data_IF_859223664895
#
_entry.id   IF_859223664895
#
_cell.length_a   1.000
_cell.length_b   1.000
_cell.length_c   1.000
_cell.angle_alpha   90.00
_cell.angle_beta   90.00
_cell.angle_gamma   90.00
#
_symmetry.space_group_name_H-M   'P 1'
#
loop_
_entity.id
_entity.type
_entity.pdbx_description
1 polymer ?
#
# COMPACT_ATOMS: atom_id res chain seq x y z
N UNK A 1 15.60 -37.16 -4.82
CA UNK A 1 15.56 -36.80 -2.99
C UNK A 1 15.67 -35.29 -3.01
N UNK A 2 15.25 -34.58 -2.26
CA UNK A 2 15.61 -32.88 -2.27
C UNK A 2 16.21 -32.35 -1.24
N UNK A 3 17.56 -31.67 -1.63
CA UNK A 3 18.20 -30.66 -0.67
C UNK A 3 17.79 -30.60 0.94
N UNK A 4 17.49 -30.37 1.83
CA UNK A 4 17.00 -29.93 3.02
C UNK A 4 17.60 -28.27 3.28
N UNK A 5 18.91 -28.10 3.07
CA UNK A 5 19.18 -27.06 3.28
C UNK A 5 19.26 -26.15 2.06
N UNK A 6 19.23 -25.97 0.97
CA UNK A 6 18.92 -24.97 -0.83
C UNK A 6 17.76 -25.59 -1.54
N UNK A 7 16.97 -26.63 -0.99
CA UNK A 7 15.82 -26.83 -1.88
C UNK A 7 15.99 -27.62 -3.40
N UNK A 8 17.73 -27.77 -3.84
CA UNK A 8 17.30 -28.17 -5.41
C UNK A 8 17.14 -30.00 -4.94
N UNK A 9 16.69 -30.07 -5.98
CA UNK A 9 16.75 -31.36 -6.80
C UNK A 9 18.07 -32.12 -6.51
N UNK A 10 18.62 -33.21 -5.55
CA UNK A 10 19.52 -33.83 -5.65
C UNK A 10 19.63 -34.85 -7.40
N UNK A 11 21.45 -34.79 -7.45
CA UNK A 11 21.15 -35.96 -8.32
C UNK A 11 20.99 -37.21 -8.27
N UNK A 12 21.24 -37.80 -9.05
CA UNK A 12 20.57 -39.13 -8.56
C UNK A 12 21.88 -40.37 -8.97
N UNK A 13 22.69 -39.28 -8.65
CA UNK A 13 24.42 -40.28 -8.99
C UNK A 13 25.00 -40.19 -7.24
N UNK A 14 23.93 -39.85 -6.41
CA UNK A 14 24.51 -39.90 -4.93
C UNK A 14 25.48 -38.59 -4.63
N UNK A 15 25.53 -37.96 -5.45
CA UNK A 15 27.03 -36.45 -5.31
C UNK A 15 26.52 -35.30 -4.01
N UNK A 16 26.84 -35.08 -2.91
CA UNK A 16 26.44 -33.95 -2.14
C UNK A 16 26.15 -32.89 -2.95
N UNK A 17 25.41 -32.07 -2.29
CA UNK A 17 25.27 -30.71 -2.71
C UNK A 17 26.18 -29.79 -2.92
N UNK A 18 26.04 -29.20 -3.56
CA UNK A 18 27.44 -28.20 -3.70
C UNK A 18 27.28 -27.18 -3.00
N UNK A 19 25.78 -27.23 -2.27
CA UNK A 19 25.66 -26.01 -1.09
C UNK A 19 26.56 -26.42 0.42
N UNK A 20 27.59 -27.63 0.41
CA UNK A 20 28.23 -28.07 1.23
C UNK A 20 29.62 -27.90 1.20
N UNK A 21 30.15 -27.38 0.32
CA UNK A 21 31.15 -26.74 -0.17
C UNK A 21 32.00 -25.84 -0.25
N UNK A 22 31.00 -24.74 1.09
CA UNK A 22 31.99 -23.54 1.33
C UNK A 22 32.55 -23.64 2.41
N UNK A 23 33.63 -23.55 3.03
CA UNK A 23 34.69 -23.84 3.82
C UNK A 23 34.58 -23.28 5.52
N UNK A 24 34.53 -24.72 6.08
CA UNK A 24 34.77 -24.59 7.34
C UNK A 24 34.41 -23.53 8.21
N UNK A 25 33.12 -22.81 9.33
CA UNK A 25 33.08 -22.50 10.66
C UNK A 25 34.15 -23.93 11.61
N UNK A 26 34.50 -23.20 12.60
CA UNK A 26 35.20 -24.50 13.26
C UNK A 26 34.04 -25.27 14.18
N UNK A 27 33.94 -26.25 14.19
CA UNK A 27 33.47 -27.63 14.80
C UNK A 27 33.26 -26.99 16.55
N UNK A 28 31.66 -26.89 16.58
CA UNK A 28 30.84 -27.31 18.22
C UNK A 28 30.60 -28.50 18.22
N UNK A 29 31.48 -28.84 18.98
CA UNK A 29 31.67 -30.06 19.58
C UNK A 29 30.12 -30.22 19.94
N UNK A 30 29.60 -31.73 19.81
CA UNK A 30 28.81 -32.50 19.94
C UNK A 30 29.28 -33.36 21.28
N UNK A 31 28.98 -32.88 22.53
CA UNK A 31 28.80 -33.39 23.56
C UNK A 31 28.07 -34.56 23.48
N UNK A 32 28.45 -36.08 23.48
CA UNK A 32 28.10 -36.85 23.41
C UNK A 32 27.68 -37.72 24.97
N UNK A 33 26.98 -37.40 25.92
CA UNK A 33 26.75 -37.69 27.20
C UNK A 33 27.43 -39.84 26.95
N UNK A 34 28.06 -39.85 27.63
CA UNK A 34 28.05 -41.33 27.63
C UNK A 34 26.71 -42.15 28.92
N UNK A 35 26.07 -43.00 28.84
CA UNK A 35 25.04 -43.75 29.48
C UNK A 35 25.76 -44.58 30.45
N UNK A 36 25.76 -44.26 31.39
CA UNK A 36 26.29 -45.22 32.57
C UNK A 36 25.16 -45.96 33.17
N UNK A 37 25.17 -46.93 33.70
CA UNK A 37 23.74 -48.20 34.36
C UNK A 37 23.81 -47.87 35.82
N UNK A 38 22.56 -47.66 36.45
CA UNK A 38 22.24 -48.15 37.43
C UNK A 38 23.18 -49.12 38.69
N UNK A 39 23.18 -48.52 39.59
CA UNK A 39 23.97 -49.55 40.92
C UNK A 39 23.57 -48.74 42.16
N UNK A 40 23.09 -49.35 42.93
CA UNK A 40 22.10 -49.41 44.13
C UNK A 40 22.88 -49.50 45.19
N UNK A 41 22.51 -48.82 46.85
CA UNK A 41 22.77 -49.09 48.13
C UNK A 41 23.90 -48.14 48.50
N UNK A 42 22.71 -47.32 49.98
CA UNK A 42 23.96 -46.88 51.18
C UNK A 42 23.78 -45.67 51.12
N UNK A 43 23.26 -45.22 51.97
CA UNK A 43 23.10 -43.53 52.88
C UNK A 43 24.77 -43.28 53.99
N UNK A 44 24.97 -42.22 54.19
CA UNK A 44 24.14 -40.73 54.22
C UNK A 44 25.15 -39.60 54.16
N UNK A 45 24.19 -38.40 54.24
CA UNK A 45 24.70 -36.74 54.51
C UNK A 45 26.24 -36.75 54.53
N UNK A 46 26.93 -35.83 53.43
CA UNK A 46 27.73 -34.81 53.89
C UNK A 46 27.64 -33.65 53.06
N UNK A 47 27.11 -32.75 54.18
CA UNK A 47 26.88 -31.06 54.25
C UNK A 47 27.89 -30.55 53.18
N UNK A 48 27.38 -30.21 51.73
CA UNK A 48 28.08 -29.66 50.85
C UNK A 48 27.45 -28.08 50.79
N UNK A 49 27.64 -26.93 51.55
CA UNK A 49 26.94 -25.81 51.71
C UNK A 49 26.62 -24.69 50.10
N UNK A 50 25.34 -24.91 49.44
CA UNK A 50 25.07 -24.25 48.22
C UNK A 50 25.36 -22.46 48.35
N UNK A 51 26.25 -22.25 47.13
CA UNK A 51 26.76 -20.92 47.54
C UNK A 51 25.61 -20.41 47.04
N UNK A 52 25.16 -18.69 47.56
CA UNK A 52 23.99 -18.05 47.50
C UNK A 52 23.96 -17.95 45.99
N UNK A 53 22.67 -17.82 45.55
CA UNK A 53 22.25 -17.48 44.15
C UNK A 53 21.98 -15.58 43.99
N UNK A 54 23.40 -15.51 43.99
CA UNK A 54 22.74 -13.70 43.29
C UNK A 54 23.53 -13.95 41.92
N UNK A 55 22.51 -13.55 41.12
CA UNK A 55 22.20 -13.50 39.28
C UNK A 55 22.52 -14.61 38.81
N UNK A 56 21.36 -15.09 38.69
CA UNK A 56 21.05 -16.10 37.63
C UNK A 56 20.39 -14.58 36.62
N UNK A 57 21.27 -14.19 36.00
CA UNK A 57 20.77 -13.91 34.80
C UNK A 57 19.84 -14.57 33.76
N UNK A 58 18.99 -14.02 33.09
CA UNK A 58 17.46 -14.94 32.30
C UNK A 58 18.42 -14.67 31.31
N UNK A 59 18.48 -16.14 30.82
CA UNK A 59 18.77 -16.97 29.16
C UNK A 59 18.81 -15.45 28.68
N UNK A 60 19.84 -14.71 27.73
CA UNK A 60 19.79 -13.73 26.57
C UNK A 60 19.44 -14.26 25.26
N UNK A 61 18.35 -14.40 25.21
CA UNK A 61 17.52 -14.94 24.35
C UNK A 61 17.80 -14.13 22.76
N UNK A 62 19.35 -14.94 22.50
CA UNK A 62 19.29 -14.38 21.38
C UNK A 62 18.82 -14.69 20.29
N UNK A 63 18.34 -13.72 18.89
CA UNK A 63 17.20 -13.20 18.84
C UNK A 63 17.65 -14.97 17.49
N UNK A 64 17.33 -15.27 17.35
CA UNK A 64 17.19 -16.79 16.36
C UNK A 64 17.19 -16.53 14.72
N UNK A 65 18.30 -16.70 14.65
CA UNK A 65 19.35 -16.07 13.38
C UNK A 65 18.44 -17.32 12.24
N UNK A 66 17.45 -16.42 11.56
CA UNK A 66 16.26 -17.20 10.80
C UNK A 66 17.26 -17.49 9.43
N UNK A 67 17.49 -18.69 9.18
CA UNK A 67 18.26 -19.18 8.10
C UNK A 67 18.23 -18.31 6.81
N UNK A 68 19.22 -17.74 6.19
CA UNK A 68 18.99 -16.63 5.40
C UNK A 68 19.01 -17.65 3.94
N UNK A 69 17.87 -17.51 3.65
CA UNK A 69 17.24 -18.23 1.97
C UNK A 69 17.48 -17.30 1.36
N UNK A 70 17.48 -17.71 -0.12
CA UNK A 70 18.03 -17.01 -1.18
C UNK A 70 17.15 -15.76 -1.61
N UNK A 71 16.01 -16.25 -1.17
CA UNK A 71 14.66 -15.38 -1.18
C UNK A 71 14.56 -14.13 -0.55
N UNK A 72 15.27 -14.00 0.74
CA UNK A 72 15.53 -13.06 1.52
C UNK A 72 16.43 -11.54 0.98
N UNK A 73 17.26 -12.44 0.51
CA UNK A 73 18.43 -11.43 -0.30
C UNK A 73 17.76 -11.13 -1.34
N UNK A 74 16.92 -11.83 -2.17
CA UNK A 74 16.35 -11.01 -3.40
C UNK A 74 15.53 -9.79 -2.86
N UNK A 75 14.88 -10.48 -2.01
CA UNK A 75 13.49 -9.71 -1.62
C UNK A 75 14.12 -8.11 -0.81
N UNK A 76 15.31 -8.37 -0.05
CA UNK A 76 15.76 -7.05 0.20
C UNK A 76 16.57 -6.81 -0.64
N UNK A 77 17.17 -6.81 -1.75
CA UNK A 77 17.59 -6.42 -3.11
C UNK A 77 16.30 -5.90 -3.84
N UNK A 78 15.47 -6.07 -3.90
CA UNK A 78 14.35 -5.64 -4.48
C UNK A 78 13.60 -4.11 -3.30
N UNK A 79 13.75 -4.21 -2.33
CA UNK A 79 13.33 -2.88 -1.49
C UNK A 79 14.01 -2.38 -0.99
N UNK A 80 15.74 -2.35 -1.11
CA UNK A 80 16.86 -1.59 -1.41
C UNK A 80 16.87 -1.08 -2.53
N UNK A 81 16.49 -1.50 -3.61
CA UNK A 81 16.00 -0.83 -5.15
C UNK A 81 16.37 0.41 -5.21
N UNK A 82 17.32 0.96 -6.30
CA UNK A 82 16.76 2.55 -6.36
C UNK A 82 15.52 3.06 -7.01
N UNK A 83 14.72 2.17 -7.95
CA UNK A 83 13.56 2.10 -8.26
C UNK A 83 11.95 2.31 -6.43
N UNK A 84 12.96 1.67 -5.63
CA UNK A 84 11.80 1.80 -4.43
C UNK A 84 12.43 2.98 -3.58
N UNK A 85 13.48 3.47 -3.56
CA UNK A 85 13.90 4.73 -3.28
C UNK A 85 13.17 6.18 -3.75
N UNK A 86 13.50 6.22 -5.47
CA UNK A 86 12.73 7.36 -6.00
C UNK A 86 11.28 7.09 -5.46
N UNK A 87 10.51 5.73 -5.64
CA UNK A 87 8.93 5.95 -5.20
C UNK A 87 8.87 6.61 -3.69
N UNK A 88 9.53 5.77 -2.67
CA UNK A 88 8.99 6.49 -1.85
C UNK A 88 9.71 8.08 -1.55
N UNK A 89 10.76 8.37 -1.92
CA UNK A 89 10.80 10.13 -2.43
C UNK A 89 9.65 10.99 -2.86
N UNK A 90 9.36 10.13 -4.09
CA UNK A 90 8.19 11.02 -5.05
C UNK A 90 7.33 10.51 -4.18
N UNK A 91 6.65 10.01 -3.61
CA UNK A 91 5.50 9.96 -2.84
C UNK A 91 5.45 11.14 -1.52
N UNK A 92 6.51 11.00 -1.32
CA UNK A 92 7.21 12.50 0.11
C UNK A 92 6.89 13.73 0.02
N UNK A 93 7.17 13.89 -1.89
CA UNK A 93 7.11 15.88 -2.42
C UNK A 93 5.46 15.47 -3.01
N UNK A 94 4.93 14.20 -3.57
CA UNK A 94 3.46 14.10 -3.89
C UNK A 94 2.60 14.56 -2.35
N UNK A 95 3.13 14.01 -1.29
CA UNK A 95 2.09 14.42 0.03
C UNK A 95 2.42 15.95 0.45
N UNK A 96 3.46 16.25 -0.08
CA UNK A 96 4.37 17.40 0.27
C UNK A 96 3.01 19.00 -0.83
N UNK A 97 2.69 18.08 -1.77
CA UNK A 97 2.37 19.13 -3.02
C UNK A 97 0.61 18.79 -2.48
N UNK A 98 0.42 17.82 -2.28
CA UNK A 98 -1.46 18.32 -1.84
C UNK A 98 -1.52 19.16 -0.53
N UNK A 99 -0.44 18.67 0.38
CA UNK A 99 -0.26 19.53 1.90
C UNK A 99 -0.19 21.05 0.89
N UNK A 100 0.29 21.39 0.20
CA UNK A 100 0.23 22.75 -0.30
C UNK A 100 -0.98 23.18 -1.05
N UNK A 101 -1.09 22.19 -2.43
CA UNK A 101 -2.57 22.56 -2.33
C UNK A 101 -3.65 22.91 -2.09
N UNK A 102 -3.68 22.05 -0.61
CA UNK A 102 -5.03 22.07 0.66
C UNK A 102 -4.91 23.57 1.12
N UNK A 103 -3.69 24.10 1.25
CA UNK A 103 -3.53 25.89 1.62
C UNK A 103 -3.97 26.73 0.92
N UNK A 104 -3.97 26.11 -0.20
CA UNK A 104 -4.36 27.38 -1.41
C UNK A 104 -5.89 27.06 -1.89
N UNK A 105 -7.22 27.07 -1.15
CA UNK A 105 -8.15 26.41 -1.75
C UNK A 105 -8.56 27.73 -2.86
N UNK A 106 -9.22 27.32 -4.15
CA UNK A 106 -9.45 28.02 -5.13
C UNK A 106 -10.37 29.26 -4.19
N UNK A 107 -10.67 30.17 -5.18
CA UNK A 107 -11.48 31.25 -4.57
C UNK A 107 -12.79 31.15 -4.84
N UNK A 108 -13.79 30.56 -3.97
CA UNK A 108 -14.94 29.62 -4.47
C UNK A 108 -15.76 31.01 -5.25
N UNK A 109 -15.40 32.24 -5.35
CA UNK A 109 -16.11 33.22 -6.75
C UNK A 109 -15.65 32.41 -7.73
N UNK A 110 -14.38 32.32 -8.33
CA UNK A 110 -14.13 31.64 -9.62
C UNK A 110 -15.01 30.28 -9.72
N UNK A 111 -15.19 29.11 -8.74
CA UNK A 111 -15.89 28.04 -9.12
C UNK A 111 -17.30 28.44 -9.50
N UNK A 112 -17.77 29.49 -8.81
CA UNK A 112 -19.27 29.83 -8.56
C UNK A 112 -19.60 30.43 -9.84
N UNK A 113 -18.49 31.04 -10.03
CA UNK A 113 -19.03 31.55 -11.61
C UNK A 113 -18.50 31.24 -13.24
N UNK A 114 -17.90 30.16 -12.72
CA UNK A 114 -17.70 28.84 -13.68
C UNK A 114 -18.96 27.87 -13.84
N UNK A 115 -19.39 27.76 -12.53
CA UNK A 115 -21.16 27.04 -12.75
C UNK A 115 -21.96 27.81 -13.15
N UNK A 116 -21.85 28.96 -12.52
CA UNK A 116 -23.10 29.60 -12.96
C UNK A 116 -23.34 30.10 -14.70
N UNK A 117 -21.71 30.71 -14.74
CA UNK A 117 -21.90 30.86 -16.60
C UNK A 117 -22.23 29.77 -17.21
N UNK A 118 -21.65 28.78 -16.70
CA UNK A 118 -22.28 27.28 -17.28
C UNK A 118 -23.53 26.55 -17.39
N UNK A 119 -24.69 27.33 -16.37
CA UNK A 119 -25.60 27.03 -15.83
C UNK A 119 -26.65 27.34 -17.21
N UNK A 120 -27.46 27.13 -17.31
CA UNK A 120 -28.97 27.27 -18.68
C UNK A 120 -29.22 28.66 -17.60
N UNK A 121 -30.40 29.42 -18.77
CA UNK A 121 -30.49 30.66 -18.44
C UNK A 121 -31.30 30.55 -17.29
N UNK A 122 -32.45 29.45 -17.47
CA UNK A 122 -33.59 29.09 -16.55
C UNK A 122 -32.95 28.52 -14.77
N UNK A 123 -31.95 28.32 -14.88
CA UNK A 123 -31.49 28.09 -13.52
C UNK A 123 -30.49 28.91 -12.96
N UNK A 124 -29.95 30.04 -13.50
CA UNK A 124 -29.45 31.29 -12.56
C UNK A 124 -30.59 31.77 -11.91
N UNK A 125 -32.23 32.18 -12.02
CA UNK A 125 -33.15 32.05 -11.27
C UNK A 125 -33.22 31.57 -10.13
N UNK A 126 -32.97 30.04 -10.21
CA UNK A 126 -33.06 29.38 -8.83
C UNK A 126 -32.11 29.24 -7.57
N UNK A 127 -30.77 29.15 -8.32
CA UNK A 127 -29.50 29.22 -7.45
C UNK A 127 -29.15 30.87 -7.23
N UNK A 128 -29.28 31.32 -6.29
CA UNK A 128 -28.62 32.34 -6.08
C UNK A 128 -27.08 32.58 -5.81
N UNK A 129 -26.17 33.08 -7.22
CA UNK A 129 -24.66 33.16 -6.78
C UNK A 129 -24.24 33.58 -5.35
N UNK A 130 -25.00 34.12 -4.33
CA UNK A 130 -24.41 34.39 -3.06
C UNK A 130 -24.73 33.56 -2.43
N UNK A 131 -25.92 32.43 -2.85
CA UNK A 131 -26.16 31.11 -1.93
C UNK A 131 -25.09 30.20 -2.48
N UNK A 132 -24.81 30.23 -3.53
CA UNK A 132 -23.97 29.17 -3.97
C UNK A 132 -22.52 29.31 -3.37
N UNK A 133 -22.01 30.91 -3.74
CA UNK A 133 -20.90 31.48 -2.83
C UNK A 133 -20.55 31.06 -1.32
N UNK A 134 -21.79 30.91 -0.62
CA UNK A 134 -21.69 30.88 0.89
C UNK A 134 -21.58 29.66 1.20
N UNK A 135 -22.17 28.56 0.56
CA UNK A 135 -22.13 27.21 0.99
C UNK A 135 -20.37 26.66 0.33
N UNK A 136 -20.22 27.28 -0.73
CA UNK A 136 -18.85 26.81 -1.35
C UNK A 136 -17.72 27.22 -0.29
N UNK A 137 -17.94 28.11 0.27
CA UNK A 137 -16.88 29.30 1.27
C UNK A 137 -17.13 28.63 2.38
N UNK A 138 -18.12 27.99 2.75
CA UNK A 138 -18.65 27.35 4.21
C UNK A 138 -18.03 25.92 4.70
N UNK A 139 -17.95 24.72 3.02
CA UNK A 139 -17.74 24.35 3.20
C UNK A 139 -16.20 23.74 2.57
N UNK A 140 -15.67 25.14 2.18
CA UNK A 140 -14.10 25.41 2.20
C UNK A 140 -13.36 25.78 3.16
N UNK A 141 -13.96 26.93 4.38
CA UNK A 141 -13.28 27.33 5.61
C UNK A 141 -13.33 26.33 6.36
N UNK A 142 -14.51 25.41 6.89
CA UNK A 142 -14.24 24.22 7.58
C UNK A 142 -13.31 23.31 7.06
N UNK A 143 -13.10 22.70 5.64
CA UNK A 143 -12.13 21.51 5.42
C UNK A 143 -10.72 21.85 5.38
N UNK A 144 -10.37 22.81 5.29
CA UNK A 144 -8.91 22.56 5.23
C UNK A 144 -8.04 22.41 5.93
N UNK A 145 -8.39 22.33 7.43
CA UNK A 145 -7.43 22.29 8.88
C UNK A 145 -7.53 20.42 8.68
N UNK A 146 -8.97 19.98 8.64
CA UNK A 146 -9.31 18.79 8.88
C UNK A 146 -8.71 18.02 7.54
N UNK A 147 -8.62 18.27 6.56
CA UNK A 147 -8.03 17.81 5.33
C UNK A 147 -6.45 17.42 5.54
N UNK A 148 -5.55 18.73 6.22
CA UNK A 148 -4.31 18.51 6.32
C UNK A 148 -4.08 17.64 7.27
N UNK A 149 -5.12 17.42 8.15
CA UNK A 149 -4.49 16.48 9.42
C UNK A 149 -5.22 14.77 8.48
N UNK A 150 -5.77 15.07 7.72
CA UNK A 150 -7.10 13.76 6.98
C UNK A 150 -5.33 12.85 6.63
N UNK A 151 -4.89 13.85 5.63
CA UNK A 151 -3.42 13.32 4.28
C UNK A 151 -2.46 13.40 5.19
N UNK A 152 -2.15 14.11 6.74
CA UNK A 152 -0.62 13.52 7.33
C UNK A 152 -1.09 12.35 7.49
N UNK A 153 -2.29 12.13 8.30
CA UNK A 153 -2.72 10.71 8.85
C UNK A 153 -2.87 9.76 7.86
N UNK A 154 -3.13 9.79 6.71
CA UNK A 154 -3.05 8.87 5.78
C UNK A 154 -2.12 8.69 4.76
N UNK A 155 -1.78 10.03 3.95
CA UNK A 155 -0.56 9.95 3.59
C UNK A 155 0.87 9.96 4.24
N UNK A 156 1.09 10.59 5.48
CA UNK A 156 2.20 10.71 6.28
C UNK A 156 2.30 9.26 7.03
N UNK A 157 1.61 8.80 7.01
CA UNK A 157 2.05 7.03 7.91
C UNK A 157 2.10 6.03 6.66
N UNK A 158 1.68 6.02 4.93
CA UNK A 158 2.42 5.70 4.13
C UNK A 158 3.67 6.07 3.81
N UNK A 159 3.69 7.23 3.63
CA UNK A 159 5.38 7.80 3.57
C UNK A 159 6.30 6.78 4.31
N UNK A 160 6.03 6.81 5.53
CA UNK A 160 6.99 6.38 7.06
C UNK A 160 6.90 4.53 6.47
N UNK A 161 5.71 4.03 5.76
CA UNK A 161 5.80 2.69 5.39
C UNK A 161 6.83 2.09 4.65
N UNK A 162 6.66 3.45 3.78
CA UNK A 162 7.55 3.75 2.32
C UNK A 162 9.43 3.40 2.92
N UNK A 163 9.35 4.35 3.51
CA UNK A 163 10.80 5.04 4.50
C UNK A 163 11.51 3.53 5.49
N UNK A 164 10.32 3.12 6.22
CA UNK A 164 10.39 1.87 7.18
C UNK A 164 11.14 1.03 6.48
N UNK A 165 10.18 0.41 5.36
CA UNK A 165 10.87 -0.83 4.27
C UNK A 165 12.10 -0.66 3.52
N UNK A 166 12.25 0.34 3.31
CA UNK A 166 13.64 0.59 2.23
C UNK A 166 14.81 0.83 3.56
N UNK A 167 14.33 1.30 4.26
CA UNK A 167 15.74 1.67 5.40
C UNK A 167 16.50 -0.06 6.01
N UNK A 168 14.87 -1.33 6.59
CA UNK A 168 14.95 -2.12 6.85
C UNK A 168 15.66 -3.16 5.73
N UNK A 169 15.52 -2.60 4.74
CA UNK A 169 16.16 -3.34 3.37
C UNK A 169 17.86 -3.50 3.41
N UNK A 170 17.68 -1.88 3.46
CA UNK A 170 19.62 -1.60 3.50
C UNK A 170 20.25 -1.77 4.31
N UNK A 171 19.79 -2.48 5.86
CA UNK A 171 20.09 -2.76 6.98
C UNK A 171 20.53 -4.01 6.73
N UNK A 172 22.43 -4.23 6.44
CA UNK A 172 22.96 -5.64 6.71
C UNK A 172 22.93 -6.05 8.05
N UNK A 173 22.58 -5.56 9.13
CA UNK A 173 22.55 -6.32 10.47
C UNK A 173 21.42 -7.33 10.67
N UNK A 174 20.40 -7.03 9.74
CA UNK A 174 19.12 -7.95 10.04
C UNK A 174 18.98 -8.74 8.62
N UNK A 175 18.99 -10.35 8.55
CA UNK A 175 18.97 -11.09 7.52
C UNK A 175 17.40 -11.45 7.13
N UNK A 176 16.83 -10.79 7.34
CA UNK A 176 15.03 -10.33 7.20
C UNK A 176 15.01 -8.82 6.95
N UNK A 177 14.29 -8.00 6.62
CA UNK A 177 13.76 -6.91 6.25
C UNK A 177 12.75 -7.03 7.16
N UNK A 178 12.44 -5.54 8.20
CA UNK A 178 11.06 -5.39 9.23
C UNK A 178 9.75 -5.99 8.03
N UNK A 179 8.83 -6.51 8.27
CA UNK A 179 7.49 -6.21 7.45
C UNK A 179 6.24 -5.20 7.96
N UNK A 180 6.94 -4.71 8.83
CA UNK A 180 6.14 -3.86 9.33
C UNK A 180 5.64 -2.52 8.17
N UNK A 181 6.26 -2.07 7.51
CA UNK A 181 6.24 -1.29 6.23
C UNK A 181 5.46 -1.92 5.15
N UNK A 182 5.44 -3.16 5.18
CA UNK A 182 4.70 -4.25 4.36
C UNK A 182 2.87 -4.16 4.71
N UNK A 183 2.96 -4.16 5.97
CA UNK A 183 1.71 -4.38 6.92
C UNK A 183 0.88 -3.33 6.60
N UNK A 184 1.40 -1.80 7.02
CA UNK A 184 0.88 -0.94 6.97
C UNK A 184 0.28 -0.41 5.49
N UNK A 185 1.60 -0.92 3.79
CA UNK A 185 0.95 -0.64 2.84
C UNK A 185 -0.24 -1.45 2.26
N UNK A 186 -0.36 -2.81 3.26
CA UNK A 186 -1.49 -3.62 2.84
C UNK A 186 -2.51 -2.70 3.34
N UNK A 187 -2.92 -2.12 4.78
CA UNK A 187 -3.74 -2.00 5.77
C UNK A 187 -4.50 -0.43 5.01
N UNK A 188 -3.30 0.02 4.48
CA UNK A 188 -4.04 1.67 3.74
C UNK A 188 -4.57 0.98 2.03
N UNK A 189 -3.91 -0.26 1.50
CA UNK A 189 -4.80 -0.79 0.26
C UNK A 189 -6.46 -0.67 0.92
N UNK A 190 -6.39 -1.41 2.05
CA UNK A 190 -7.94 -1.78 2.21
C UNK A 190 -8.30 -0.73 2.76
N UNK A 191 -7.92 0.14 3.41
CA UNK A 191 -8.94 1.79 3.87
C UNK A 191 -8.62 2.41 2.41
N UNK A 192 -8.41 2.30 1.20
CA UNK A 192 -8.59 3.09 0.19
C UNK A 192 -9.77 2.79 -0.25
N UNK A 193 -9.62 1.09 -0.68
CA UNK A 193 -10.72 0.26 -1.35
C UNK A 193 -12.36 0.79 -0.76
N UNK A 194 -11.98 0.93 0.91
CA UNK A 194 -13.31 0.98 1.22
C UNK A 194 -13.85 2.45 1.40
N UNK A 195 -13.00 3.37 1.41
CA UNK A 195 -13.31 4.52 1.50
C UNK A 195 -13.53 4.96 -0.41
N UNK A 196 -13.49 4.71 -0.98
CA UNK A 196 -13.79 4.57 -2.55
C UNK A 196 -14.97 3.66 -2.66
N UNK A 197 -15.29 2.53 -1.88
CA UNK A 197 -16.63 2.08 -2.00
C UNK A 197 -17.49 2.98 -1.04
N UNK A 198 -17.34 3.56 -0.23
CA UNK A 198 -18.27 4.20 0.31
C UNK A 198 -19.02 5.60 -0.39
N UNK A 199 -17.65 6.10 -0.75
CA UNK A 199 -18.17 7.35 -1.72
C UNK A 199 -19.12 6.83 -2.86
N UNK A 200 -18.79 5.82 -3.60
CA UNK A 200 -19.68 5.15 -4.52
C UNK A 200 -21.16 4.62 -3.72
N UNK A 201 -21.44 3.86 -2.68
CA UNK A 201 -22.65 3.80 -1.62
C UNK A 201 -23.52 5.59 -1.72
N UNK A 202 -22.94 6.53 -1.26
CA UNK A 202 -22.85 7.78 -1.06
C UNK A 202 -23.79 8.25 -2.32
N UNK A 203 -22.70 8.26 -3.16
CA UNK A 203 -23.14 8.71 -4.56
C UNK A 203 -25.30 8.12 -5.61
N UNK A 204 -24.87 7.19 -4.88
CA UNK A 204 -26.43 5.66 -5.03
C UNK A 204 -27.16 6.84 -4.13
N UNK A 205 -27.00 6.46 -3.33
CA UNK A 205 -27.73 7.32 -2.13
C UNK A 205 -28.71 8.32 -2.60
N UNK A 206 -27.68 9.48 -2.92
CA UNK A 206 -27.82 10.83 -3.82
C UNK A 206 -28.72 10.76 -4.65
N UNK A 207 -28.32 9.66 -5.64
CA UNK A 207 -29.55 9.22 -6.86
C UNK A 207 -30.96 9.07 -6.63
N UNK A 208 -31.02 8.32 -5.14
CA UNK A 208 -31.87 8.13 -4.95
C UNK A 208 -32.60 9.10 -4.43
N UNK A 209 -32.61 10.07 -4.01
CA UNK A 209 -33.05 10.88 -3.13
C UNK A 209 -33.59 12.40 -3.95
N UNK A 210 -32.42 12.60 -4.95
CA UNK A 210 -33.19 13.31 -6.26
C UNK A 210 -34.16 12.54 -7.33
N UNK A 211 -33.93 10.96 -6.76
CA UNK A 211 -35.44 10.51 -7.83
C UNK A 211 -36.66 11.04 -7.36
N UNK A 212 -37.13 10.27 -6.13
CA UNK A 212 -37.80 10.48 -4.95
C UNK A 212 -38.24 11.88 -5.16
N UNK A 213 -37.60 13.12 -4.86
CA UNK A 213 -37.67 14.42 -4.63
C UNK A 213 -38.12 14.88 -6.14
N UNK A 214 -37.92 14.23 -7.36
CA UNK A 214 -38.72 14.41 -8.80
C UNK A 214 -39.94 13.60 -8.76
N UNK A 215 -40.07 12.40 -8.19
CA UNK A 215 -41.53 11.73 -8.34
C UNK A 215 -42.84 12.53 -7.55
N UNK A 216 -42.09 13.09 -6.39
CA UNK A 216 -43.00 13.76 -5.50
C UNK A 216 -43.90 15.02 -5.90
N UNK A 217 -43.33 15.74 -6.79
CA UNK A 217 -43.50 17.03 -7.01
C UNK A 217 -44.50 16.91 -8.77
N UNK A 218 -45.78 17.22 -8.05
CA UNK A 218 -46.60 17.34 -9.20
C UNK A 218 -46.94 18.83 -10.11
N UNK A 219 -45.73 19.25 -9.97
CA UNK A 219 -45.23 20.19 -10.87
C UNK A 219 -45.02 19.21 -12.43
N UNK A 220 -45.80 19.08 -13.47
CA UNK A 220 -46.19 18.38 -14.52
C UNK A 220 -45.15 19.42 -15.89
N UNK A 221 -44.30 20.31 -15.28
CA UNK A 221 -43.26 20.65 -16.15
C UNK A 221 -41.80 21.08 -15.20
N UNK A 222 -41.41 20.00 -14.82
CA UNK A 222 -40.15 19.91 -14.00
C UNK A 222 -38.96 20.18 -15.10
N UNK A 223 -38.46 21.17 -16.03
CA UNK A 223 -38.05 21.60 -16.75
C UNK A 223 -36.63 20.29 -17.79
N UNK A 224 -36.43 20.36 -18.60
CA UNK A 224 -36.00 19.29 -19.43
C UNK A 224 -34.36 19.62 -19.04
N UNK A 225 -34.10 20.23 -18.24
CA UNK A 225 -33.15 20.04 -17.89
C UNK A 225 -32.93 19.28 -16.32
N UNK A 226 -33.75 19.32 -15.21
CA UNK A 226 -33.43 18.54 -14.37
C UNK A 226 -34.10 16.71 -14.64
N UNK A 227 -35.23 16.77 -15.58
CA UNK A 227 -34.54 15.25 -16.45
C UNK A 227 -33.45 14.43 -16.66
N UNK A 228 -32.50 15.72 -17.73
CA UNK A 228 -31.11 15.82 -18.22
C UNK A 228 -30.42 15.05 -16.70
N UNK A 229 -30.38 15.90 -15.94
CA UNK A 229 -28.82 16.18 -14.79
C UNK A 229 -29.63 14.62 -14.12
N UNK A 230 -31.05 13.52 -13.68
CA UNK A 230 -31.08 12.97 -13.23
C UNK A 230 -30.61 11.74 -14.24
N UNK A 231 -30.28 11.91 -15.32
CA UNK A 231 -29.70 10.95 -16.59
C UNK A 231 -28.73 10.78 -16.17
N UNK A 232 -28.21 11.51 -15.94
CA UNK A 232 -26.50 12.19 -16.06
C UNK A 232 -26.14 11.35 -14.85
N UNK A 233 -27.00 11.71 -13.61
CA UNK A 233 -26.71 10.88 -12.09
C UNK A 233 -26.54 9.58 -12.22
N UNK A 234 -27.79 8.97 -13.01
CA UNK A 234 -28.04 7.64 -13.45
C UNK A 234 -26.53 7.18 -13.96
N UNK A 235 -26.20 8.07 -14.99
CA UNK A 235 -25.34 7.07 -15.66
C UNK A 235 -24.23 7.13 -15.03
N UNK A 236 -23.94 8.23 -13.96
CA UNK A 236 -22.54 8.22 -13.41
C UNK A 236 -22.47 7.35 -12.17
N UNK A 237 -23.34 6.54 -11.55
CA UNK A 237 -23.86 5.65 -10.57
C UNK A 237 -23.37 4.00 -11.72
N UNK A 238 -23.50 4.45 -12.31
CA UNK A 238 -23.49 3.32 -13.68
C UNK A 238 -22.18 2.84 -13.94
N UNK A 239 -21.18 4.38 -14.24
CA UNK A 239 -20.01 4.30 -14.32
C UNK A 239 -19.25 3.80 -13.44
N UNK A 240 -19.79 4.50 -12.23
CA UNK A 240 -19.03 4.56 -10.86
C UNK A 240 -18.79 2.84 -10.35
N UNK A 241 -20.14 2.00 -10.66
CA UNK A 241 -20.11 0.54 -10.43
C UNK A 241 -19.01 0.34 -11.34
N UNK A 242 -18.97 0.36 -12.38
CA UNK A 242 -17.56 -0.06 -13.18
C UNK A 242 -16.24 -0.19 -12.85
N UNK A 243 -16.23 0.97 -12.51
CA UNK A 243 -14.47 1.73 -11.77
C UNK A 243 -14.56 0.81 -10.89
N UNK A 244 -15.73 0.72 -10.26
CA UNK A 244 -15.41 0.04 -8.26
C UNK A 244 -15.09 -1.50 -8.42
N UNK A 245 -15.67 -2.36 -9.40
CA UNK A 245 -15.50 -3.11 -9.64
C UNK A 245 -13.71 -3.56 -10.28
N UNK A 246 -13.14 -2.60 -11.01
CA UNK A 246 -12.07 -2.88 -11.66
C UNK A 246 -11.15 -2.04 -10.07
N UNK A 247 -11.32 -1.53 -9.59
CA UNK A 247 -10.40 -0.73 -8.25
C UNK A 247 -10.59 -2.08 -7.36
N UNK A 248 -11.64 -2.99 -6.81
CA UNK A 248 -11.93 -4.38 -6.19
C UNK A 248 -10.66 -5.45 -6.87
N UNK A 249 -10.77 -5.30 -8.19
CA UNK A 249 -9.49 -6.48 -8.84
C UNK A 249 -8.25 -5.88 -8.45
N UNK A 250 -7.87 -4.60 -8.29
CA UNK A 250 -6.27 -3.97 -8.68
C UNK A 250 -6.23 -3.92 -6.90
N UNK A 251 -7.00 -3.67 -5.85
CA UNK A 251 -6.47 -3.68 -4.81
C UNK A 251 -6.39 -5.09 -4.11
N UNK A 252 -7.21 -6.15 -4.50
CA UNK A 252 -7.55 -7.53 -4.08
C UNK A 252 -5.90 -7.87 -4.78
N UNK A 253 -5.58 -7.75 -5.92
CA UNK A 253 -4.09 -8.22 -6.29
C UNK A 253 -3.01 -7.69 -5.65
N UNK A 254 -3.02 -6.37 -5.64
CA UNK A 254 -1.91 -5.72 -4.71
C UNK A 254 -1.80 -5.80 -3.40
N UNK A 255 -2.71 -6.02 -2.82
CA UNK A 255 -2.96 -6.87 -1.46
C UNK A 255 -2.53 -8.29 -1.18
N UNK A 256 -2.89 -8.73 -2.41
CA UNK A 256 -1.80 -10.87 -2.92
C UNK A 256 -0.70 -10.88 -2.56
N UNK A 257 -0.14 -9.46 -3.20
CA UNK A 257 1.41 -9.34 -3.54
C UNK A 257 2.07 -8.88 -2.12
N UNK A 258 1.29 -7.93 -1.48
CA UNK A 258 2.13 -7.33 -0.16
C UNK A 258 1.98 -8.77 0.50
N UNK A 259 0.65 -9.78 0.85
CA UNK A 259 0.73 -10.91 1.97
C UNK A 259 1.98 -11.75 1.09
N UNK A 260 1.93 -12.02 -0.16
CA UNK A 260 2.94 -12.71 -0.94
C UNK A 260 3.91 -12.67 -0.50
N UNK A 261 5.03 -11.74 -0.76
CA UNK A 261 6.26 -10.55 -0.23
C UNK A 261 5.97 -10.87 1.49
N UNK A 262 5.14 -10.75 2.08
CA UNK A 262 5.61 -10.43 3.54
C UNK A 262 5.57 -11.71 4.00
N UNK A 263 5.05 -12.95 3.53
CA UNK A 263 5.00 -14.60 3.59
C UNK A 263 6.20 -15.23 3.45
N UNK A 264 6.91 -14.66 2.63
CA UNK A 264 8.18 -15.00 1.57
C UNK A 264 9.58 -14.28 2.77
N UNK A 265 9.29 -13.03 3.27
CA UNK A 265 9.90 -12.75 4.22
C UNK A 265 9.79 -12.97 5.80
N UNK A 266 8.70 -14.12 5.87
CA UNK A 266 8.59 -14.40 7.24
C UNK A 266 9.71 -16.09 6.81
N UNK A 267 8.58 -16.65 6.26
CA UNK A 267 9.16 -18.01 6.30
C UNK A 267 10.20 -18.56 4.92
N UNK A 268 10.63 -17.62 4.03
CA UNK A 268 11.66 -17.87 3.29
C UNK A 268 11.59 -18.52 2.12
N UNK A 269 10.13 -19.27 1.53
CA UNK A 269 9.39 -19.35 0.58
C UNK A 269 9.56 -18.23 -0.22
N UNK A 270 9.91 -18.88 -1.11
CA UNK A 270 9.58 -18.29 -3.06
C UNK A 270 8.23 -17.60 -3.19
N UNK A 271 7.53 -16.22 -2.95
CA UNK A 271 6.69 -15.60 -3.32
C UNK A 271 6.27 -15.94 -4.75
N UNK A 272 4.68 -15.54 -4.79
CA UNK A 272 3.96 -16.03 -6.06
C UNK A 272 4.47 -14.61 -7.18
N UNK A 273 4.70 -14.58 -8.53
CA UNK A 273 4.23 -13.67 -9.17
C UNK A 273 2.98 -13.14 -9.01
N UNK A 274 3.58 -11.58 -9.11
CA UNK A 274 2.42 -10.14 -8.91
C UNK A 274 1.95 -10.33 -10.28
N UNK A 275 0.62 -10.03 -10.38
CA UNK A 275 -0.45 -9.96 -11.39
C UNK A 275 -0.10 -8.66 -12.85
N UNK A 276 -0.02 -8.93 -13.61
CA UNK A 276 1.11 -7.80 -14.52
C UNK A 276 -0.41 -6.91 -14.68
N UNK A 277 -1.37 -7.58 -14.63
CA UNK A 277 -2.81 -6.82 -14.98
C UNK A 277 -2.63 -5.07 -14.09
N UNK A 278 -2.36 -5.48 -12.14
CA UNK A 278 -1.69 -4.35 -11.55
C UNK A 278 -0.95 -3.05 -12.04
N UNK A 279 0.10 -3.84 -12.77
CA UNK A 279 0.86 -2.72 -13.83
C UNK A 279 0.35 -2.16 -14.60
N UNK A 280 -0.58 -2.90 -15.32
CA UNK A 280 -1.00 -2.51 -16.83
C UNK A 280 -2.31 -1.02 -16.45
N UNK A 281 -2.90 -1.39 -15.00
CA UNK A 281 -3.57 -0.44 -14.52
C UNK A 281 -3.26 0.71 -14.04
N UNK A 282 -2.03 0.68 -13.60
CA UNK A 282 -0.91 1.30 -13.09
C UNK A 282 -0.91 2.44 -14.07
N UNK A 283 -0.65 2.20 -15.30
CA UNK A 283 -0.02 2.53 -16.43
C UNK A 283 -1.67 3.56 -17.31
N UNK A 284 -2.44 2.62 -17.22
CA UNK A 284 -3.69 3.48 -17.28
C UNK A 284 -4.23 4.43 -16.47
N UNK A 285 -3.68 4.73 -15.30
CA UNK A 285 -3.80 5.86 -14.25
C UNK A 285 -3.32 6.75 -14.28
N UNK A 286 -1.68 6.25 -14.83
CA UNK A 286 -1.19 7.40 -15.52
C UNK A 286 -1.37 8.28 -16.64
N UNK A 287 -1.92 7.54 -17.79
CA UNK A 287 -2.52 8.07 -18.54
C UNK A 287 -3.52 9.07 -18.38
N UNK A 288 -4.58 8.68 -17.56
CA UNK A 288 -5.63 9.27 -17.14
C UNK A 288 -5.16 10.40 -16.14
N UNK A 289 -4.38 10.09 -15.14
CA UNK A 289 -3.76 11.19 -14.85
C UNK A 289 -3.07 12.30 -15.52
N UNK A 290 -2.55 11.94 -16.46
CA UNK A 290 -1.73 13.03 -17.78
C UNK A 290 -2.93 13.80 -18.51
N UNK A 291 -4.12 13.36 -18.43
CA UNK A 291 -5.23 14.47 -19.12
C UNK A 291 -5.92 15.20 -17.70
N UNK A 292 -5.64 14.41 -16.41
CA UNK A 292 -5.87 15.71 -15.38
C UNK A 292 -5.46 16.96 -15.41
N UNK A 293 -3.71 16.73 -15.39
CA UNK A 293 -2.58 17.77 -15.13
C UNK A 293 -3.29 19.08 -16.17
N UNK A 294 -3.92 18.93 -17.33
CA UNK A 294 -4.61 19.63 -18.34
C UNK A 294 -5.29 19.98 -17.88
N UNK A 295 -6.59 19.52 -17.42
CA UNK A 295 -7.71 19.80 -16.68
C UNK A 295 -7.22 20.68 -15.14
N UNK A 296 -6.58 20.40 -14.69
CA UNK A 296 -6.06 21.08 -13.23
C UNK A 296 -5.25 22.49 -13.90
N UNK A 297 -4.91 22.59 -14.74
CA UNK A 297 -3.46 23.44 -14.86
C UNK A 297 -4.84 24.39 -15.95
N UNK A 298 -6.21 24.65 -16.81
CA UNK A 298 -6.93 24.86 -16.70
C UNK A 298 -7.78 25.46 -15.50
N UNK A 299 -8.23 24.79 -14.63
CA UNK A 299 -9.24 24.64 -13.83
C UNK A 299 -8.98 25.57 -12.44
N UNK A 300 -8.08 25.21 -12.00
CA UNK A 300 -7.45 25.20 -10.91
C UNK A 300 -6.30 26.15 -11.08
N UNK A 301 -5.06 26.40 -11.81
CA UNK A 301 -3.66 27.47 -12.18
C UNK A 301 -3.10 26.22 -12.24
N UNK A 302 -1.72 26.72 -12.57
CA UNK A 302 -0.35 26.44 -12.82
C UNK A 302 0.14 26.09 -11.56
N UNK A 303 -0.47 26.21 -10.36
CA UNK A 303 -0.10 25.80 -9.01
C UNK A 303 -0.58 24.55 -8.89
N UNK A 304 -1.33 23.83 -9.46
CA UNK A 304 -1.73 22.32 -9.12
C UNK A 304 -0.86 21.67 -10.39
N UNK A 305 -0.23 22.01 -11.22
CA UNK A 305 -0.20 21.16 -12.12
C UNK A 305 1.35 20.44 -12.00
N UNK A 306 2.17 20.84 -10.72
CA UNK A 306 3.16 20.05 -10.12
C UNK A 306 2.86 18.75 -9.04
N UNK A 307 1.53 18.77 -8.37
CA UNK A 307 0.95 17.71 -7.73
C UNK A 307 0.52 16.92 -9.07
N UNK A 308 -0.06 17.36 -10.07
CA UNK A 308 -0.64 16.39 -10.83
C UNK A 308 0.67 15.38 -11.72
N UNK A 309 1.55 16.32 -11.57
CA UNK A 309 2.61 15.57 -12.67
C UNK A 309 3.33 14.50 -11.32
N UNK A 310 2.87 15.11 -10.14
CA UNK A 310 4.11 13.99 -9.21
C UNK A 310 3.42 12.86 -9.32
N UNK A 311 1.72 12.84 -9.60
CA UNK A 311 0.76 11.43 -9.13
C UNK A 311 1.17 10.49 -11.04
N UNK A 312 1.07 11.53 -11.88
CA UNK A 312 1.39 10.74 -12.95
C UNK A 312 3.17 10.00 -12.89
N UNK A 313 3.90 10.02 -12.05
CA UNK A 313 5.44 9.79 -12.29
C UNK A 313 4.77 8.47 -11.56
N UNK A 314 4.24 8.66 -10.13
CA UNK A 314 4.01 7.69 -9.09
C UNK A 314 3.19 6.51 -9.73
N UNK A 315 2.22 6.54 -10.32
CA UNK A 315 1.66 5.75 -11.18
C UNK A 315 2.26 4.84 -11.93
N UNK A 316 3.24 5.71 -12.97
CA UNK A 316 4.36 4.73 -13.54
C UNK A 316 5.24 4.43 -12.95
N UNK A 317 5.55 4.60 -12.01
CA UNK A 317 6.72 3.98 -10.90
C UNK A 317 5.88 2.44 -10.32
N UNK A 318 4.74 2.26 -9.77
CA UNK A 318 4.02 1.88 -9.33
C UNK A 318 4.04 0.51 -10.34
N UNK A 319 3.57 0.84 -11.12
CA UNK A 319 3.76 -0.15 -12.33
C UNK A 319 5.21 -0.99 -12.64
N UNK A 320 6.18 0.04 -12.93
CA UNK A 320 7.53 -0.73 -12.95
C UNK A 320 7.72 -1.03 -12.14
N UNK A 321 7.61 -0.92 -10.40
CA UNK A 321 8.08 -1.74 -9.46
C UNK A 321 6.99 -3.21 -9.81
N UNK A 322 5.90 -3.29 -9.87
CA UNK A 322 5.81 -4.94 -10.16
C UNK A 322 6.18 -5.60 -10.96
N UNK A 323 6.64 -4.72 -11.99
CA UNK A 323 7.53 -5.66 -13.49
C UNK A 323 8.56 -6.06 -12.95
N UNK A 324 9.43 -5.03 -12.31
CA UNK A 324 10.65 -5.31 -11.56
C UNK A 324 10.91 -6.60 -10.41
N UNK A 325 9.49 -6.53 -9.37
CA UNK A 325 9.38 -7.63 -8.58
C UNK A 325 9.25 -8.93 -9.16
N UNK A 326 8.49 -9.30 -10.75
CA UNK A 326 8.18 -10.29 -10.79
C UNK A 326 9.59 -10.65 -12.12
N UNK A 327 10.47 -9.89 -12.66
CA UNK A 327 11.69 -10.10 -13.17
C UNK A 327 12.97 -10.10 -12.22
N UNK A 328 12.71 -10.13 -10.95
CA UNK A 328 13.93 -10.56 -9.71
C UNK A 328 13.45 -11.88 -9.55
N UNK A 329 12.28 -12.35 -9.48
CA UNK A 329 11.71 -13.38 -8.82
C UNK A 329 12.24 -14.85 -10.42
N UNK A 330 11.70 -13.88 -11.55
CA UNK A 330 12.56 -14.95 -12.89
C UNK A 330 13.93 -15.48 -12.78
N UNK A 331 14.93 -14.40 -12.79
CA UNK A 331 16.11 -13.91 -12.89
C UNK A 331 16.16 -15.04 -11.46
N UNK A 332 16.27 -14.96 -10.32
CA UNK A 332 16.35 -15.32 -9.02
C UNK A 332 16.31 -17.22 -9.46
N UNK A 333 15.29 -17.21 -10.49
CA UNK A 333 14.97 -18.89 -10.47
C UNK A 333 13.92 -19.24 -9.52
N UNK A 334 12.93 -18.20 -9.35
CA UNK A 334 12.20 -18.95 -8.23
C UNK A 334 10.67 -18.42 -8.73
N UNK A 335 10.26 -18.11 -10.29
CA UNK A 335 9.44 -18.23 -10.53
C UNK A 335 9.06 -19.44 -11.49
N UNK A 336 8.07 -20.32 -11.15
CA UNK A 336 8.00 -21.48 -12.33
C UNK A 336 6.60 -20.91 -12.80
#
# INVERSE_FOLDING_TARGET
MYCTNCGRKLPEDGSPCVCRQQPAQPEQQTYTQPVQPQQNYGAPTQNFQMPPQYYAQPPVQYPVQRPITPVHGVLKSFFASPLFLITAILFSVNLLFQIIASLFPQDPAYIVNQIYSNLPYEMQFIVSPGDLYSALSDAQSGTTVGTVIGMLITGGLMAAAYWITYISAKNPSIPAAKTAGLTIMKVFSIISLVVMSLAEVLCVVLAVIFGVALAGNDYGYMDEMMSVIFVFLIAACIFGFVVLIFEIIYEAKVIKMLNSAKNAMLTGMVPNKASVFVAVICFISAAVSFFSVFGDAVLYGWIRVPLGLTSVALNVLYGLLVLQFNKMLKNAGMAR
#
